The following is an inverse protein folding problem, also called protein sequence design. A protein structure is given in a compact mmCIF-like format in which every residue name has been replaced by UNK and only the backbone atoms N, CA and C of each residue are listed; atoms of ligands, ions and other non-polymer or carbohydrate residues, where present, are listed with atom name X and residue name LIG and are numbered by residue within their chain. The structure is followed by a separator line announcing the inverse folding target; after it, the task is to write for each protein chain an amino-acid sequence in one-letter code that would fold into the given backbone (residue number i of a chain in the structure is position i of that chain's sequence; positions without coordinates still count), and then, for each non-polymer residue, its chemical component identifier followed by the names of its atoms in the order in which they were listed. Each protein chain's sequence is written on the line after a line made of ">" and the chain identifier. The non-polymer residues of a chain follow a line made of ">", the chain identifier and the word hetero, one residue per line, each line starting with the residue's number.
data_IF_155653333294
#
_entry.id   IF_155653333294
#
_cell.length_a   1.000
_cell.length_b   1.000
_cell.length_c   1.000
_cell.angle_alpha   90.00
_cell.angle_beta   90.00
_cell.angle_gamma   90.00
#
_symmetry.space_group_name_H-M   'P 1'
#
loop_
_entity.id
_entity.type
_entity.pdbx_description
1 polymer ?
#
# COMPACT_ATOMS: atom_id res chain seq x y z
N UNK A 1 -7.23 -15.22 -13.30
CA UNK A 1 -5.53 -14.81 -14.05
C UNK A 1 -5.79 -13.34 -13.20
N UNK A 2 -7.31 -12.68 -13.76
CA UNK A 2 -8.28 -11.25 -13.11
C UNK A 2 -7.64 -11.11 -11.15
N UNK A 3 -7.64 -12.20 -10.72
CA UNK A 3 -7.77 -12.24 -9.13
C UNK A 3 -5.96 -11.93 -8.65
N UNK A 4 -5.08 -12.75 -8.97
CA UNK A 4 -3.71 -12.79 -9.51
C UNK A 4 -3.24 -11.63 -9.52
N UNK A 5 -3.81 -11.42 -10.83
CA UNK A 5 -2.95 -10.31 -11.84
C UNK A 5 -2.74 -8.68 -10.65
N UNK A 6 -4.41 -8.85 -10.20
CA UNK A 6 -4.78 -7.54 -9.44
C UNK A 6 -3.66 -7.39 -8.09
N UNK A 7 -4.10 -8.59 -7.58
CA UNK A 7 -2.54 -8.24 -6.02
C UNK A 7 -1.49 -8.49 -6.43
N UNK A 8 -0.86 -9.14 -7.14
CA UNK A 8 0.85 -9.19 -7.82
C UNK A 8 0.51 -7.37 -8.30
N UNK A 9 0.01 -6.79 -9.25
CA UNK A 9 0.27 -5.54 -9.36
C UNK A 9 0.21 -4.47 -8.38
N UNK A 10 -0.61 -4.73 -7.35
CA UNK A 10 -0.48 -3.69 -6.17
C UNK A 10 0.47 -4.18 -6.02
N UNK A 11 1.23 -5.36 -5.03
CA UNK A 11 2.22 -5.70 -4.31
C UNK A 11 3.52 -5.15 -5.25
N UNK A 12 3.28 -5.36 -6.42
CA UNK A 12 4.30 -4.74 -7.12
C UNK A 12 5.23 -3.72 -7.05
N UNK A 13 4.12 -2.84 -7.71
CA UNK A 13 3.74 -0.78 -7.07
C UNK A 13 4.05 -0.57 -5.61
N UNK A 14 3.88 -1.18 -4.82
CA UNK A 14 4.15 -0.50 -3.17
C UNK A 14 5.83 -0.75 -3.82
N UNK A 15 6.18 -2.05 -3.95
CA UNK A 15 7.29 -2.56 -3.81
C UNK A 15 8.46 -1.49 -4.72
N UNK A 16 7.75 -1.35 -6.35
CA UNK A 16 8.98 0.01 -6.92
C UNK A 16 8.20 1.23 -5.84
N UNK A 17 7.73 1.69 -6.00
CA UNK A 17 7.29 2.66 -4.85
C UNK A 17 8.53 2.85 -3.97
N UNK A 18 8.98 1.88 -2.75
CA UNK A 18 9.76 1.87 -1.84
C UNK A 18 11.06 1.65 -1.96
N UNK A 19 11.23 1.20 -3.13
CA UNK A 19 12.76 1.16 -3.91
C UNK A 19 13.03 2.18 -4.34
N UNK A 20 11.94 2.80 -5.31
CA UNK A 20 12.46 4.34 -5.78
C UNK A 20 12.65 5.26 -4.76
N UNK A 21 12.14 5.59 -3.78
CA UNK A 21 12.05 6.39 -2.66
C UNK A 21 13.29 6.22 -1.74
N UNK A 22 13.86 4.67 -1.78
CA UNK A 22 15.26 4.56 -0.92
C UNK A 22 16.20 4.88 -2.03
N UNK A 23 15.96 4.52 -3.03
CA UNK A 23 17.44 5.09 -4.00
C UNK A 23 17.49 6.92 -4.03
N UNK A 24 16.48 7.27 -4.28
CA UNK A 24 15.87 9.03 -4.35
C UNK A 24 16.72 9.54 -2.68
N UNK A 25 15.85 9.10 -1.96
CA UNK A 25 16.67 9.51 -0.13
C UNK A 25 18.46 9.67 -0.38
N UNK A 26 19.01 8.53 -1.17
CA UNK A 26 20.33 8.48 -1.34
C UNK A 26 21.20 9.73 -1.90
N UNK A 27 20.70 9.84 -3.40
CA UNK A 27 20.37 10.37 -4.62
C UNK A 27 20.32 11.97 -4.39
N UNK A 28 19.38 12.17 -3.68
CA UNK A 28 18.97 13.79 -3.27
C UNK A 28 19.32 14.19 -2.32
N UNK A 29 20.12 13.52 -1.58
CA UNK A 29 21.00 13.27 0.03
C UNK A 29 20.14 14.34 1.05
N UNK A 30 18.66 13.36 0.96
CA UNK A 30 17.57 13.93 2.09
C UNK A 30 18.03 13.75 3.26
N UNK A 31 18.91 12.66 3.71
CA UNK A 31 19.44 12.10 5.06
C UNK A 31 20.06 13.38 5.50
N UNK A 32 21.05 13.99 4.66
CA UNK A 32 22.19 14.92 5.17
C UNK A 32 21.27 16.43 5.49
N UNK A 33 20.13 16.51 4.49
CA UNK A 33 19.21 17.70 4.39
C UNK A 33 18.41 17.46 6.06
N UNK A 34 17.86 16.72 6.89
CA UNK A 34 17.51 16.38 7.54
C UNK A 34 18.47 16.22 8.83
N UNK A 35 19.43 15.60 8.48
CA UNK A 35 20.60 15.93 9.74
C UNK A 35 21.07 17.79 10.16
N UNK A 36 21.02 18.15 8.93
CA UNK A 36 21.01 19.39 8.92
C UNK A 36 19.79 20.61 9.66
N UNK A 37 18.97 19.92 8.98
CA UNK A 37 17.45 20.49 10.17
C UNK A 37 17.40 20.46 11.26
N UNK A 38 17.72 19.25 11.93
CA UNK A 38 18.26 18.23 13.48
C UNK A 38 18.94 19.30 14.14
N UNK A 39 20.15 19.12 13.54
CA UNK A 39 21.78 20.42 14.09
C UNK A 39 21.06 22.10 14.59
N UNK A 40 20.28 22.34 13.20
CA UNK A 40 19.51 23.54 13.18
C UNK A 40 19.01 23.71 14.71
N UNK A 41 17.84 23.03 14.73
CA UNK A 41 16.92 22.74 15.61
C UNK A 41 17.70 22.95 17.44
N UNK A 42 18.32 21.92 17.52
CA UNK A 42 19.61 21.87 18.61
C UNK A 42 20.58 22.90 18.96
N UNK A 43 20.76 23.70 17.87
CA UNK A 43 21.59 24.85 18.15
C UNK A 43 20.84 26.17 19.01
N UNK A 44 19.26 26.08 17.59
CA UNK A 44 18.53 26.79 18.74
C UNK A 44 17.81 27.01 19.94
N UNK A 45 17.86 25.33 20.38
CA UNK A 45 17.24 25.18 21.62
C UNK A 45 18.61 25.79 22.50
N UNK A 46 19.78 25.23 22.46
CA UNK A 46 21.27 25.51 23.07
C UNK A 46 20.73 27.05 23.31
N UNK A 47 20.88 27.83 22.35
CA UNK A 47 21.02 29.64 22.46
C UNK A 47 19.72 29.77 23.50
N UNK A 48 18.86 29.31 23.25
CA UNK A 48 17.30 29.74 23.91
C UNK A 48 17.64 29.25 25.57
N UNK A 49 18.44 28.08 25.84
CA UNK A 49 18.72 27.51 27.39
C UNK A 49 17.85 26.66 27.51
N UNK A 50 17.11 26.48 26.47
CA UNK A 50 15.66 25.39 26.19
C UNK A 50 16.29 23.97 25.99
N UNK A 51 16.65 22.47 26.67
CA UNK A 51 16.98 21.65 26.86
C UNK A 51 15.90 20.34 25.94
N UNK A 52 14.55 21.01 25.91
CA UNK A 52 13.53 19.78 25.62
C UNK A 52 13.75 19.28 24.26
N UNK A 53 13.89 20.06 23.33
CA UNK A 53 14.55 19.33 21.51
C UNK A 53 15.50 18.37 22.19
N UNK A 54 16.55 18.74 22.54
CA UNK A 54 17.51 17.09 22.69
C UNK A 54 16.79 16.17 23.62
N UNK A 55 16.52 16.70 24.68
CA UNK A 55 15.64 15.54 25.25
C UNK A 55 14.83 14.89 24.48
N UNK A 56 13.95 15.60 23.57
CA UNK A 56 12.98 15.01 22.70
C UNK A 56 13.94 13.94 21.62
N UNK A 57 14.45 14.74 21.24
CA UNK A 57 15.55 14.04 20.16
C UNK A 57 16.30 12.53 20.83
N UNK A 58 16.92 12.34 21.63
CA UNK A 58 17.31 11.61 22.44
C UNK A 58 16.22 10.27 22.63
N UNK A 59 15.29 10.71 23.40
CA UNK A 59 14.18 9.58 23.50
C UNK A 59 13.49 8.95 21.97
N UNK A 60 13.38 10.05 20.98
CA UNK A 60 13.30 9.09 19.75
C UNK A 60 14.16 8.50 19.38
N UNK A 61 15.49 9.00 19.55
CA UNK A 61 16.62 7.85 19.00
C UNK A 61 16.45 6.45 19.64
N UNK A 62 16.74 6.68 20.91
CA UNK A 62 16.04 5.28 21.82
C UNK A 62 15.50 4.48 21.66
N UNK A 63 14.01 5.23 21.01
CA UNK A 63 12.67 4.27 21.30
C UNK A 63 12.92 3.79 19.96
N UNK A 64 13.22 4.63 18.82
CA UNK A 64 13.52 4.29 17.50
C UNK A 64 13.96 2.60 17.47
N UNK A 65 15.69 2.92 18.28
CA UNK A 65 16.58 1.79 18.02
C UNK A 65 16.17 0.55 19.02
N UNK A 66 15.25 1.18 20.00
CA UNK A 66 14.70 -0.08 20.86
C UNK A 66 13.44 -1.19 20.02
N UNK A 67 12.73 -0.39 19.17
CA UNK A 67 11.55 -1.27 18.29
C UNK A 67 12.03 -1.64 17.29
N UNK A 68 12.71 -1.16 16.55
CA UNK A 68 13.49 -1.76 15.11
C UNK A 68 13.13 -3.38 15.03
N UNK A 69 13.96 -4.03 15.93
CA UNK A 69 13.88 -5.19 15.22
C UNK A 69 12.16 -5.93 15.46
N UNK A 70 11.52 -5.86 16.42
CA UNK A 70 10.53 -5.81 16.38
C UNK A 70 9.23 -5.36 15.51
N UNK A 71 9.40 -4.21 14.94
CA UNK A 71 8.62 -3.11 13.67
C UNK A 71 8.93 -4.35 12.60
N UNK A 72 10.64 -4.73 12.16
CA UNK A 72 11.23 -5.64 10.99
C UNK A 72 10.33 -6.73 11.23
N UNK A 73 10.59 -7.59 12.73
CA UNK A 73 9.86 -9.03 12.13
C UNK A 73 8.21 -8.44 11.71
N UNK A 74 7.66 -7.85 12.98
CA UNK A 74 6.35 -7.47 12.12
C UNK A 74 5.87 -7.41 10.79
N UNK A 75 6.86 -6.49 10.48
CA UNK A 75 6.47 -6.64 8.97
C UNK A 75 6.79 -7.88 8.41
N UNK A 76 8.23 -8.83 8.56
CA UNK A 76 8.08 -10.08 7.69
C UNK A 76 6.96 -10.79 8.25
N UNK A 77 6.07 -10.70 9.14
CA UNK A 77 4.77 -11.54 9.06
C UNK A 77 3.80 -10.87 8.52
N UNK A 78 3.83 -9.42 8.49
CA UNK A 78 2.80 -9.31 7.65
C UNK A 78 2.69 -9.43 6.34
N UNK A 79 4.01 -9.47 5.54
CA UNK A 79 4.31 -9.16 4.36
C UNK A 79 4.16 -10.85 3.94
N UNK A 80 5.54 -11.74 4.63
CA UNK A 80 5.21 -12.92 4.46
C UNK A 80 3.78 -14.04 4.30
N UNK A 81 3.32 -13.71 5.53
CA UNK A 81 2.58 -14.57 6.02
C UNK A 81 0.73 -14.59 5.85
N UNK A 82 0.79 -12.62 6.23
CA UNK A 82 -1.07 -12.40 5.99
C UNK A 82 -1.14 -12.01 4.60
N UNK A 83 -0.53 -10.91 4.09
CA UNK A 83 -0.75 -10.33 2.99
C UNK A 83 -0.40 -11.48 1.77
N UNK A 84 0.41 -12.28 1.84
CA UNK A 84 0.77 -13.03 0.42
C UNK A 84 0.23 -14.16 0.20
N UNK A 85 -0.49 -14.63 1.50
CA UNK A 85 -1.18 -16.25 1.92
C UNK A 85 -2.88 -15.88 2.50
N UNK A 86 -3.41 -15.87 0.87
CA UNK A 86 -4.96 -15.73 0.92
C UNK A 86 -5.50 -17.10 1.71
N UNK A 87 -4.63 -18.31 1.58
CA UNK A 87 -4.88 -19.29 1.97
C UNK A 87 -5.22 -19.30 4.02
N UNK A 88 -4.58 -18.47 4.37
CA UNK A 88 -4.25 -17.71 5.78
C UNK A 88 -5.35 -17.01 5.88
N UNK A 89 -6.10 -16.93 4.92
CA UNK A 89 -7.49 -15.66 5.77
C UNK A 89 -8.54 -16.72 5.97
N UNK A 90 -8.66 -18.22 6.46
CA UNK A 90 -9.34 -18.60 7.16
C UNK A 90 -9.95 -18.02 8.17
N UNK A 91 -11.29 -18.61 8.55
CA UNK A 91 -12.51 -18.39 9.61
C UNK A 91 -11.10 -18.04 11.01
N UNK A 92 -11.86 -17.44 11.91
CA UNK A 92 -11.95 -17.36 13.16
C UNK A 92 -12.76 -19.12 13.62
N UNK A 93 -12.09 -19.90 14.50
CA UNK A 93 -12.65 -21.30 15.38
C UNK A 93 -12.89 -20.81 16.93
N UNK A 94 -12.03 -19.92 17.24
CA UNK A 94 -12.53 -19.76 18.66
C UNK A 94 -13.39 -19.89 19.19
N UNK A 95 -14.71 -19.18 18.90
CA UNK A 95 -16.25 -19.86 18.82
C UNK A 95 -16.53 -21.22 19.01
N UNK A 96 -16.09 -21.43 17.95
CA UNK A 96 -16.51 -22.93 18.53
C UNK A 96 -15.94 -24.12 19.36
N UNK A 97 -14.54 -23.73 19.15
CA UNK A 97 -13.57 -24.25 20.63
C UNK A 97 -14.21 -23.87 21.73
N UNK A 98 -14.37 -22.81 21.95
CA UNK A 98 -14.80 -21.82 23.29
C UNK A 98 -16.51 -23.30 23.67
N UNK A 99 -17.20 -23.31 22.74
CA UNK A 99 -18.41 -23.71 22.72
C UNK A 99 -18.21 -25.25 22.74
N UNK A 100 -17.28 -25.98 22.37
CA UNK A 100 -17.25 -27.14 22.43
C UNK A 100 -16.20 -27.49 23.59
N UNK A 101 -15.96 -27.03 24.37
CA UNK A 101 -15.47 -26.75 25.79
C UNK A 101 -16.59 -26.61 27.11
N UNK A 102 -17.31 -26.16 26.60
CA UNK A 102 -18.45 -25.56 27.36
C UNK A 102 -19.63 -26.51 27.51
N UNK A 103 -19.26 -27.73 26.23
CA UNK A 103 -20.49 -29.05 26.45
C UNK A 103 -21.77 -28.30 25.59
N UNK A 104 -22.11 -27.03 25.25
CA UNK A 104 -23.23 -26.86 25.25
C UNK A 104 -23.72 -27.09 24.12
N UNK A 105 -24.78 -27.48 23.85
CA UNK A 105 -25.07 -28.29 22.69
C UNK A 105 -25.60 -27.05 21.68
N UNK A 106 -26.73 -26.06 22.17
CA UNK A 106 -27.14 -24.88 21.26
C UNK A 106 -25.84 -24.55 20.74
N UNK A 107 -25.58 -23.69 21.98
CA UNK A 107 -24.04 -22.89 21.49
C UNK A 107 -22.78 -23.38 20.46
N UNK A 108 -22.60 -25.16 20.22
CA UNK A 108 -22.15 -25.64 19.86
C UNK A 108 -22.87 -25.68 18.38
N UNK A 109 -24.00 -25.28 17.96
CA UNK A 109 -24.81 -25.43 16.87
C UNK A 109 -24.79 -23.74 16.36
N UNK A 110 -24.97 -22.91 17.36
CA UNK A 110 -24.79 -21.53 16.33
C UNK A 110 -23.81 -21.25 15.92
N UNK A 111 -22.53 -21.39 17.07
CA UNK A 111 -20.89 -21.31 16.34
C UNK A 111 -20.77 -22.60 15.18
N UNK A 112 -21.32 -23.65 14.98
CA UNK A 112 -20.97 -24.60 13.76
C UNK A 112 -21.91 -23.69 12.62
N UNK A 113 -22.87 -23.42 12.90
CA UNK A 113 -23.75 -22.79 11.69
C UNK A 113 -23.13 -21.23 11.38
N UNK A 114 -22.17 -20.50 12.02
CA UNK A 114 -21.71 -19.17 11.83
C UNK A 114 -20.63 -19.58 10.96
N UNK A 115 -19.74 -20.09 11.25
CA UNK A 115 -18.61 -20.79 10.97
C UNK A 115 -18.92 -21.78 9.52
N UNK A 116 -19.80 -22.10 9.60
CA UNK A 116 -20.33 -22.90 7.78
C UNK A 116 -20.49 -21.42 7.03
N UNK A 117 -20.91 -20.48 7.04
CA UNK A 117 -21.42 -19.48 6.45
C UNK A 117 -20.26 -18.78 5.83
N UNK A 118 -19.32 -18.19 7.03
CA UNK A 118 -17.55 -18.17 6.89
C UNK A 118 -16.80 -18.33 5.86
N UNK A 119 -16.94 -20.00 6.41
CA UNK A 119 -16.32 -20.78 5.44
C UNK A 119 -16.79 -21.23 3.83
N UNK A 120 -18.01 -20.44 3.88
CA UNK A 120 -18.36 -20.72 2.41
C UNK A 120 -17.50 -19.15 1.42
N UNK A 121 -17.40 -18.02 2.61
CA UNK A 121 -16.98 -16.65 1.85
C UNK A 121 -15.67 -17.00 1.37
N UNK A 122 -15.11 -17.75 2.62
CA UNK A 122 -13.55 -18.09 2.45
C UNK A 122 -13.13 -18.90 1.05
N UNK A 123 -13.81 -20.41 1.06
CA UNK A 123 -13.16 -21.05 0.18
C UNK A 123 -13.74 -20.09 -1.72
N UNK A 124 -14.74 -19.39 -1.52
CA UNK A 124 -14.99 -18.00 -2.32
C UNK A 124 -13.68 -17.10 -3.14
N UNK A 125 -13.37 -17.06 -1.69
CA UNK A 125 -12.35 -16.18 -1.88
C UNK A 125 -10.80 -17.21 -1.86
N UNK A 126 -10.44 -18.20 -1.92
CA UNK A 126 -9.39 -18.62 -2.49
C UNK A 126 -10.00 -19.79 -3.77
N UNK A 127 -9.79 -19.15 -5.03
CA UNK A 127 -10.29 -19.92 -6.41
C UNK A 127 -9.32 -21.54 -6.63
N UNK A 128 -7.94 -20.66 -6.29
CA UNK A 128 -7.02 -21.58 -6.57
C UNK A 128 -6.12 -22.31 -6.30
N UNK A 129 -6.36 -23.17 -5.32
CA UNK A 129 -5.60 -23.49 -4.09
C UNK A 129 -4.26 -24.17 -4.42
N UNK A 130 -4.08 -24.39 -5.80
CA UNK A 130 -2.68 -24.94 -6.32
C UNK A 130 -2.15 -24.06 -6.40
N UNK A 131 -2.04 -22.49 -6.51
CA UNK A 131 -1.51 -21.41 -6.74
C UNK A 131 -1.34 -21.04 -5.40
N UNK A 132 -2.10 -21.05 -4.31
CA UNK A 132 -1.77 -20.61 -3.13
C UNK A 132 -1.10 -21.78 -2.36
N UNK A 133 -0.89 -22.86 -2.65
CA UNK A 133 0.18 -23.91 -2.17
C UNK A 133 1.71 -23.75 -2.56
N UNK A 134 1.69 -23.15 -3.76
CA UNK A 134 3.22 -22.79 -4.20
C UNK A 134 3.46 -21.56 -3.74
N UNK A 135 2.86 -20.29 -3.53
CA UNK A 135 3.00 -19.17 -3.13
C UNK A 135 3.49 -19.63 -1.12
N UNK A 136 2.64 -20.38 -0.98
CA UNK A 136 2.84 -20.75 0.18
C UNK A 136 4.24 -21.27 0.96
N UNK A 137 4.61 -21.92 0.02
CA UNK A 137 5.94 -22.96 -0.08
C UNK A 137 6.84 -21.69 -0.14
N UNK A 138 6.97 -20.90 -1.04
CA UNK A 138 7.85 -19.55 -1.32
C UNK A 138 7.86 -18.83 -0.20
N UNK A 139 6.48 -18.34 0.51
CA UNK A 139 6.60 -17.29 1.49
C UNK A 139 7.29 -17.93 2.66
N UNK A 140 7.03 -18.88 3.05
CA UNK A 140 7.46 -19.66 4.25
C UNK A 140 8.62 -19.66 4.51
N UNK A 141 9.24 -20.36 2.80
CA UNK A 141 10.99 -20.12 2.92
C UNK A 141 11.46 -18.58 3.44
N UNK A 142 11.04 -17.94 2.39
CA UNK A 142 11.41 -16.34 2.34
C UNK A 142 11.56 -16.00 3.79
N UNK A 143 9.90 -15.54 4.65
CA UNK A 143 10.28 -15.57 6.10
C UNK A 143 10.98 -15.92 6.80
N UNK A 144 11.07 -17.49 6.65
CA UNK A 144 12.78 -18.36 7.55
C UNK A 144 13.92 -17.55 7.08
N UNK A 145 14.43 -17.02 5.52
CA UNK A 145 15.72 -16.60 5.55
C UNK A 145 15.96 -15.36 5.99
N UNK A 146 14.85 -14.65 6.35
CA UNK A 146 14.86 -13.05 6.69
C UNK A 146 14.54 -12.82 8.42
N UNK A 147 14.05 -14.00 9.19
CA UNK A 147 13.83 -13.81 10.44
C UNK A 147 14.91 -14.95 11.01
N UNK A 148 15.94 -14.67 12.04
CA UNK A 148 16.52 -15.61 12.63
C UNK A 148 15.84 -16.83 13.33
N UNK A 149 16.79 -18.21 13.40
CA UNK A 149 15.30 -19.41 13.96
C UNK A 149 14.95 -19.21 15.57
N UNK A 150 15.73 -18.30 16.36
CA UNK A 150 15.38 -18.45 17.87
C UNK A 150 13.97 -17.05 17.67
N UNK A 151 13.84 -16.65 16.84
CA UNK A 151 12.70 -15.51 16.76
C UNK A 151 11.40 -15.60 15.95
N UNK A 152 11.64 -16.93 14.94
CA UNK A 152 10.68 -17.19 14.23
C UNK A 152 9.61 -17.79 15.08
N UNK A 153 8.04 -17.53 14.20
CA UNK A 153 6.83 -18.00 15.09
C UNK A 153 6.72 -19.20 14.89
N UNK A 154 5.85 -19.66 16.48
CA UNK A 154 5.76 -21.01 16.85
C UNK A 154 5.92 -22.17 16.05
N UNK A 155 5.00 -21.73 14.55
CA UNK A 155 5.04 -22.66 13.75
C UNK A 155 6.26 -23.65 13.45
N UNK A 156 7.63 -22.80 13.41
CA UNK A 156 8.66 -23.58 12.88
C UNK A 156 8.86 -24.76 13.99
N UNK A 157 8.41 -24.63 14.79
CA UNK A 157 8.80 -25.85 16.24
C UNK A 157 7.86 -27.10 15.61
N UNK A 158 6.84 -26.63 15.53
CA UNK A 158 5.95 -27.94 14.59
C UNK A 158 6.40 -28.15 12.98
N UNK A 159 7.24 -27.56 12.56
CA UNK A 159 7.50 -27.81 11.04
C UNK A 159 8.49 -29.04 11.49
N UNK A 160 9.67 -28.52 12.26
CA UNK A 160 11.22 -28.98 12.77
C UNK A 160 10.52 -30.55 13.55
N UNK A 161 9.72 -30.47 14.45
CA UNK A 161 9.09 -31.65 15.36
C UNK A 161 8.58 -32.35 14.27
N UNK A 162 7.82 -32.44 13.78
CA UNK A 162 6.53 -32.99 12.81
C UNK A 162 7.27 -33.38 11.46
N UNK A 163 7.76 -32.56 10.68
CA UNK A 163 8.19 -32.48 9.13
C UNK A 163 9.49 -32.36 8.82
N UNK A 164 10.16 -32.57 9.89
CA UNK A 164 11.68 -32.65 9.96
C UNK A 164 12.76 -31.26 8.95
N UNK A 165 12.06 -30.26 9.51
CA UNK A 165 12.23 -28.74 8.95
C UNK A 165 11.68 -28.76 7.77
N UNK A 166 11.18 -29.70 7.42
CA UNK A 166 10.52 -29.79 5.58
C UNK A 166 9.22 -28.87 5.46
N UNK A 167 9.26 -27.42 5.27
CA UNK A 167 8.57 -26.83 5.16
C UNK A 167 7.60 -26.67 4.26
N UNK A 168 7.64 -27.54 3.14
CA UNK A 168 7.31 -27.88 1.33
C UNK A 168 6.25 -28.64 2.47
N UNK A 169 6.33 -30.06 3.09
CA UNK A 169 5.79 -31.26 3.24
C UNK A 169 4.68 -30.73 4.40
N UNK A 170 4.92 -29.41 5.19
CA UNK A 170 3.92 -28.61 5.73
C UNK A 170 3.02 -28.37 5.20
N UNK A 171 3.25 -27.38 4.35
CA UNK A 171 2.32 -26.65 3.15
C UNK A 171 1.51 -27.69 2.47
N UNK A 172 2.06 -28.69 2.23
CA UNK A 172 1.68 -30.04 1.56
C UNK A 172 -0.07 -30.65 2.19
N UNK A 173 0.52 -30.65 3.33
CA UNK A 173 0.22 -31.41 4.86
C UNK A 173 -1.22 -30.05 4.99
N UNK A 174 -1.31 -29.01 4.89
CA UNK A 174 -2.16 -27.95 5.40
C UNK A 174 -3.17 -28.05 3.95
N UNK A 175 -3.23 -28.45 2.96
CA UNK A 175 -3.76 -28.40 1.97
C UNK A 175 -4.74 -29.79 2.16
N UNK A 176 -3.74 -30.54 1.87
CA UNK A 176 -4.18 -32.00 2.49
C UNK A 176 -5.31 -32.45 3.41
N UNK A 177 -4.82 -31.83 4.57
CA UNK A 177 -5.66 -32.67 5.90
C UNK A 177 -5.86 -31.77 6.94
N UNK A 178 -5.90 -30.14 6.40
CA UNK A 178 -6.60 -29.47 7.01
C UNK A 178 -7.99 -29.03 7.19
N UNK A 179 -8.61 -28.72 7.84
CA UNK A 179 -10.01 -28.78 7.99
C UNK A 179 -10.03 -27.69 7.04
N UNK A 180 -9.62 -26.67 6.49
CA UNK A 180 -10.33 -25.54 5.61
C UNK A 180 -9.07 -25.64 4.29
N UNK A 181 -8.34 -26.98 3.96
CA UNK A 181 -7.60 -27.44 3.01
C UNK A 181 -8.54 -27.64 1.73
N UNK A 182 -9.91 -28.20 2.05
CA UNK A 182 -11.00 -28.38 0.89
C UNK A 182 -12.46 -28.15 1.42
N UNK A 183 -13.22 -27.83 0.82
CA UNK A 183 -14.92 -27.57 1.19
C UNK A 183 -14.72 -29.57 1.67
N UNK A 184 -14.43 -30.69 1.00
CA UNK A 184 -14.68 -31.85 1.72
C UNK A 184 -14.01 -32.10 3.03
N UNK A 185 -12.94 -31.74 3.35
CA UNK A 185 -12.32 -31.77 4.38
C UNK A 185 -12.94 -31.02 5.74
N UNK A 186 -13.41 -29.31 5.36
CA UNK A 186 -14.36 -28.70 6.28
C UNK A 186 -15.79 -29.54 6.34
N UNK A 187 -16.08 -30.16 5.24
CA UNK A 187 -17.74 -30.90 5.16
C UNK A 187 -17.75 -32.35 6.78
N UNK A 188 -16.37 -32.32 5.73
CA UNK A 188 -16.36 -33.57 6.83
C UNK A 188 -16.27 -33.35 8.90
N UNK A 189 -15.25 -32.41 8.68
CA UNK A 189 -15.07 -31.91 10.23
C UNK A 189 -16.45 -31.33 11.02
N UNK A 190 -16.75 -30.44 9.80
CA UNK A 190 -18.02 -29.68 10.99
C UNK A 190 -19.46 -30.26 10.56
N UNK A 191 -19.78 -31.62 10.21
CA UNK A 191 -20.58 -33.00 10.50
C UNK A 191 -20.11 -33.18 12.11
N UNK A 192 -18.87 -33.36 12.54
CA UNK A 192 -18.88 -34.23 13.89
C UNK A 192 -17.67 -33.20 14.37
N UNK A 193 -17.98 -31.65 14.88
CA UNK A 193 -16.74 -31.09 15.36
C UNK A 193 -15.82 -31.52 16.70
N UNK A 194 -15.00 -31.68 16.65
CA UNK A 194 -14.26 -32.22 17.74
C UNK A 194 -12.63 -30.91 18.25
N UNK A 195 -12.78 -30.77 20.02
CA UNK A 195 -11.45 -30.32 20.09
C UNK A 195 -9.81 -30.65 19.58
N UNK A 196 -10.33 -32.01 19.77
CA UNK A 196 -8.62 -32.84 19.41
C UNK A 196 -8.51 -32.60 17.82
N UNK A 197 -9.26 -32.32 16.75
CA UNK A 197 -9.21 -32.13 15.50
C UNK A 197 -8.77 -30.54 15.51
N UNK A 198 -9.76 -29.52 16.13
CA UNK A 198 -9.55 -28.25 15.98
C UNK A 198 -7.56 -27.88 16.43
N UNK A 199 -7.43 -28.48 17.56
CA UNK A 199 -6.13 -28.11 18.37
C UNK A 199 -4.92 -28.85 17.60
N UNK A 200 -5.11 -30.01 16.70
CA UNK A 200 -4.23 -30.46 15.89
C UNK A 200 -4.29 -29.84 14.08
N UNK A 201 -5.44 -29.33 13.61
CA UNK A 201 -5.01 -28.93 12.78
C UNK A 201 -3.92 -28.07 12.03
N UNK A 202 -3.12 -28.46 10.72
CA UNK A 202 -2.44 -27.62 10.60
C UNK A 202 -1.84 -25.54 10.16
N UNK A 203 -3.63 -25.94 9.64
CA UNK A 203 -3.76 -24.54 9.29
C UNK A 203 -4.37 -23.74 10.59
N UNK A 204 -4.97 -24.04 11.58
CA UNK A 204 -5.46 -23.67 12.04
C UNK A 204 -4.52 -23.03 13.19
N UNK A 205 -3.26 -24.18 13.58
CA UNK A 205 -2.00 -23.80 13.98
C UNK A 205 -1.33 -22.75 13.69
N UNK A 206 -1.00 -22.58 12.36
CA UNK A 206 -0.61 -21.86 11.34
C UNK A 206 -1.18 -20.61 12.35
N UNK A 207 -2.38 -20.20 11.56
CA UNK A 207 -2.96 -18.68 11.57
C UNK A 207 -2.98 -18.46 13.39
N UNK A 208 -3.36 -19.27 14.22
CA UNK A 208 -2.98 -18.75 15.61
C UNK A 208 -1.09 -18.54 16.16
N UNK A 209 -0.07 -19.30 15.12
CA UNK A 209 1.22 -18.59 15.27
C UNK A 209 1.56 -17.75 14.60
N UNK A 210 0.89 -17.39 14.04
CA UNK A 210 1.15 -15.95 12.86
C UNK A 210 0.38 -14.63 13.86
N UNK A 211 -0.92 -14.48 14.68
CA UNK A 211 -1.22 -13.82 15.28
C UNK A 211 -0.33 -13.99 16.97
N UNK A 212 -0.09 -14.89 17.62
CA UNK A 212 0.90 -14.69 18.50
C UNK A 212 1.93 -14.11 17.96
N UNK A 213 2.66 -14.50 16.98
CA UNK A 213 3.79 -13.26 16.54
C UNK A 213 3.91 -11.62 16.29
N UNK A 214 2.65 -11.36 16.29
CA UNK A 214 2.17 -10.40 15.55
C UNK A 214 1.25 -9.86 16.95
N UNK A 215 1.64 -10.83 18.28
CA UNK A 215 0.86 -9.57 19.58
C UNK A 215 1.93 -9.57 20.13
N UNK A 216 2.96 -10.63 20.21
CA UNK A 216 4.59 -10.41 20.95
C UNK A 216 4.91 -9.42 20.16
N UNK A 217 4.65 -8.74 18.92
CA UNK A 217 5.68 -7.74 18.28
C UNK A 217 5.01 -6.79 18.75
N UNK A 218 3.83 -6.27 18.43
CA UNK A 218 2.60 -5.23 19.02
C UNK A 218 3.21 -4.87 20.49
N UNK A 219 3.10 -6.09 21.62
CA UNK A 219 3.67 -6.14 22.69
C UNK A 219 4.99 -5.16 23.19
N UNK A 220 5.89 -5.48 22.65
CA UNK A 220 7.40 -5.41 22.50
C UNK A 220 7.55 -3.96 22.09
N UNK A 221 6.72 -3.15 21.45
CA UNK A 221 6.76 -2.11 20.81
C UNK A 221 5.20 -0.79 21.97
N UNK A 222 4.82 -1.73 22.55
CA UNK A 222 3.26 -1.03 23.23
C UNK A 222 3.82 -0.05 24.47
N UNK A 223 5.42 0.16 24.84
CA UNK A 223 5.21 1.21 25.93
C UNK A 223 6.41 1.96 25.17
N UNK A 224 7.21 1.51 24.46
CA UNK A 224 7.81 2.38 23.87
C UNK A 224 6.83 3.66 22.95
N UNK A 225 5.95 3.38 22.63
CA UNK A 225 4.95 4.34 21.80
C UNK A 225 4.00 5.61 22.89
N UNK A 226 4.34 5.01 24.05
CA UNK A 226 4.04 6.17 24.72
C UNK A 226 4.62 7.56 24.77
N UNK A 227 5.98 7.38 25.20
CA UNK A 227 6.95 7.98 25.73
C UNK A 227 7.44 8.85 23.74
N UNK A 228 6.79 8.47 22.49
CA UNK A 228 7.37 8.39 21.46
C UNK A 228 6.50 10.09 21.11
N UNK A 229 4.97 9.82 21.32
CA UNK A 229 4.15 10.64 20.67
C UNK A 229 4.47 11.83 21.76
N UNK A 230 4.48 11.98 23.17
CA UNK A 230 5.17 13.21 23.79
C UNK A 230 6.29 13.87 23.32
N UNK A 231 7.38 12.66 22.98
CA UNK A 231 8.45 13.18 22.58
C UNK A 231 8.48 14.33 21.22
N UNK A 232 7.93 12.88 20.13
CA UNK A 232 7.29 13.64 18.92
C UNK A 232 6.61 14.94 18.93
N UNK A 233 5.35 15.31 19.49
CA UNK A 233 4.74 16.65 19.77
C UNK A 233 6.02 17.52 20.03
N UNK A 234 7.11 17.48 20.83
CA UNK A 234 7.95 18.58 21.28
C UNK A 234 9.28 18.94 19.66
N UNK A 235 9.22 17.59 19.35
CA UNK A 235 10.22 17.73 18.36
C UNK A 235 9.36 18.48 16.89
N UNK A 236 7.60 17.85 16.88
CA UNK A 236 7.46 18.89 15.76
C UNK A 236 7.54 20.47 15.53
N UNK A 237 6.80 20.46 17.36
CA UNK A 237 6.77 22.00 17.42
C UNK A 237 7.82 22.50 17.05
N UNK A 238 8.86 22.27 18.08
CA UNK A 238 10.73 22.69 17.45
C UNK A 238 10.97 22.95 15.99
N UNK A 239 10.47 21.93 15.12
CA UNK A 239 10.60 22.26 14.12
C UNK A 239 9.50 23.09 13.15
N UNK A 240 8.53 23.27 13.52
CA UNK A 240 7.54 24.70 12.80
C UNK A 240 8.32 25.48 13.70
N UNK A 241 8.51 26.08 15.11
CA UNK A 241 8.68 27.22 15.32
C UNK A 241 10.17 27.91 14.32
N UNK A 242 11.20 26.76 13.97
CA UNK A 242 12.38 26.78 13.51
C UNK A 242 11.56 27.35 11.85
N UNK A 243 10.67 26.76 11.46
CA UNK A 243 9.83 26.73 9.56
C UNK A 243 9.57 28.63 10.04
N UNK A 244 8.94 28.83 11.11
CA UNK A 244 8.13 30.21 11.39
C UNK A 244 9.24 31.26 11.40
N UNK A 245 10.57 31.21 12.12
CA UNK A 245 11.68 31.97 12.44
C UNK A 245 12.09 32.17 10.74
N UNK A 246 12.05 31.14 10.29
CA UNK A 246 12.82 31.25 9.00
C UNK A 246 11.90 31.68 7.60
N UNK A 247 10.49 32.18 8.15
CA UNK A 247 9.52 32.63 7.08
C UNK A 247 9.11 32.05 6.19
N UNK A 248 9.28 29.99 6.18
CA UNK A 248 8.72 28.88 5.49
C UNK A 248 7.64 28.65 5.88
N UNK A 249 6.35 28.65 4.73
CA UNK A 249 5.17 28.20 4.47
C UNK A 249 5.03 26.89 5.91
N UNK A 250 4.24 26.71 6.85
CA UNK A 250 4.12 25.64 7.70
C UNK A 250 2.71 24.58 7.54
N UNK A 251 2.45 23.59 7.13
CA UNK A 251 0.98 23.40 6.54
C UNK A 251 0.87 21.84 7.01
N UNK A 252 -0.01 21.36 7.59
CA UNK A 252 -0.16 19.93 8.51
C UNK A 252 -0.43 18.76 7.25
N UNK A 253 0.07 17.56 7.94
CA UNK A 253 -0.21 16.44 6.82
C UNK A 253 -1.73 16.43 6.54
N UNK A 254 -1.97 15.27 5.79
CA UNK A 254 -3.39 15.51 5.71
C UNK A 254 -4.03 14.41 6.96
N UNK A 255 -5.23 14.82 7.27
CA UNK A 255 -5.71 14.10 8.55
C UNK A 255 -7.21 13.89 8.36
N UNK A 256 -7.38 13.61 6.85
CA UNK A 256 -8.94 13.18 6.10
C UNK A 256 -10.16 14.25 6.15
N UNK A 257 -9.60 15.36 6.59
CA UNK A 257 -10.18 16.89 6.35
C UNK A 257 -9.88 17.38 4.76
N UNK A 258 -10.80 17.97 4.16
CA UNK A 258 -10.40 19.03 3.18
C UNK A 258 -9.04 19.53 3.52
N UNK A 259 -8.50 19.61 2.08
CA UNK A 259 -6.75 20.55 2.18
C UNK A 259 -7.19 20.45 0.98
N UNK A 260 -6.21 21.94 0.49
CA UNK A 260 -6.02 22.47 -0.80
C UNK A 260 -4.57 22.40 -0.85
N UNK A 261 -4.23 22.13 -1.95
CA UNK A 261 -2.46 22.02 -2.34
C UNK A 261 -2.93 22.76 -3.39
N UNK A 262 -1.62 23.68 -3.80
CA UNK A 262 -1.79 24.38 -5.19
C UNK A 262 -0.49 24.71 -5.47
N UNK A 263 -0.28 25.15 -6.84
CA UNK A 263 1.24 24.98 -7.46
C UNK A 263 0.85 25.12 -8.93
N UNK A 264 1.79 25.13 -9.89
CA UNK A 264 1.73 25.44 -11.72
C UNK A 264 2.15 24.06 -11.97
N UNK A 265 1.60 24.47 -13.40
CA UNK A 265 1.49 23.07 -14.82
C UNK A 265 3.01 23.32 -15.17
N UNK A 266 4.33 22.71 -14.99
CA UNK A 266 5.53 22.79 -15.12
C UNK A 266 6.06 21.75 -15.66
N UNK A 267 7.01 21.75 -16.89
CA UNK A 267 8.19 20.76 -16.85
C UNK A 267 8.85 20.67 -15.77
N UNK A 268 9.65 19.35 -15.80
CA UNK A 268 11.12 19.41 -15.45
C UNK A 268 12.56 18.19 -15.97
N UNK A 269 13.64 18.56 -15.32
CA UNK A 269 14.62 18.03 -15.81
C UNK A 269 15.07 16.94 -14.96
N UNK A 270 14.71 15.56 -15.00
CA UNK A 270 14.84 14.16 -14.19
C UNK A 270 16.51 14.09 -14.29
N UNK A 271 17.39 14.90 -15.18
CA UNK A 271 18.93 14.49 -15.52
C UNK A 271 19.62 15.50 -16.46
N UNK A 272 21.01 15.18 -16.52
CA UNK A 272 21.52 16.10 -17.14
C UNK A 272 20.97 16.02 -19.01
N UNK A 273 20.84 17.28 -19.71
CA UNK A 273 20.46 16.79 -20.74
C UNK A 273 19.19 16.44 -21.34
N UNK A 274 17.86 16.00 -20.50
CA UNK A 274 16.88 15.79 -20.00
C UNK A 274 15.80 16.45 -19.68
N UNK A 275 14.94 16.68 -20.99
CA UNK A 275 14.03 17.66 -20.18
C UNK A 275 12.65 16.86 -20.16
N UNK A 276 11.60 16.40 -19.79
CA UNK A 276 10.58 16.45 -19.69
C UNK A 276 9.51 17.24 -19.59
N UNK A 277 8.30 16.84 -20.57
CA UNK A 277 7.56 18.13 -21.36
C UNK A 277 6.14 17.85 -19.97
N UNK A 278 5.77 19.38 -19.70
CA UNK A 278 4.34 19.53 -18.96
C UNK A 278 3.27 18.54 -18.94
N UNK A 279 3.05 17.80 -20.36
CA UNK A 279 1.78 17.26 -21.33
C UNK A 279 2.37 16.34 -21.88
N UNK A 280 1.45 15.43 -21.79
CA UNK A 280 1.58 14.21 -22.63
C UNK A 280 0.36 14.11 -23.72
N UNK A 281 0.71 13.27 -24.79
CA UNK A 281 -0.34 12.85 -25.61
C UNK A 281 -0.61 11.56 -25.83
N UNK A 282 -2.17 11.44 -27.13
CA UNK A 282 -2.63 10.12 -27.05
C UNK A 282 -1.60 9.28 -27.79
N UNK A 283 -0.28 10.21 -28.64
CA UNK A 283 0.17 9.84 -29.34
C UNK A 283 1.55 8.95 -28.55
N UNK A 284 2.14 8.98 -27.47
CA UNK A 284 2.38 8.53 -26.13
C UNK A 284 1.86 7.35 -25.61
N UNK A 285 0.72 7.12 -25.87
CA UNK A 285 -0.45 5.80 -25.56
C UNK A 285 0.33 4.49 -26.47
N UNK A 286 -0.35 5.47 -28.05
CA UNK A 286 -0.14 4.25 -29.07
C UNK A 286 1.73 4.33 -29.22
N UNK A 287 2.62 4.84 -28.25
CA UNK A 287 4.22 4.39 -28.44
C UNK A 287 4.06 2.88 -27.08
N UNK A 288 3.63 3.08 -26.61
CA UNK A 288 3.69 2.48 -25.62
C UNK A 288 2.77 0.89 -25.51
N UNK A 289 2.50 0.66 -26.40
CA UNK A 289 1.31 -0.20 -26.64
C UNK A 289 2.25 -1.64 -26.44
N UNK A 290 1.88 -2.76 -25.86
CA UNK A 290 2.65 -4.01 -26.06
C UNK A 290 1.02 -4.72 -25.81
N UNK A 291 0.94 -5.52 -27.23
CA UNK A 291 -0.05 -6.69 -27.01
C UNK A 291 0.22 -7.88 -26.09
N UNK A 292 1.71 -8.20 -25.91
CA UNK A 292 1.74 -9.42 -25.39
C UNK A 292 1.73 -8.85 -23.31
N UNK A 293 1.19 -7.58 -23.40
CA UNK A 293 0.65 -7.19 -21.86
C UNK A 293 -0.19 -6.45 -21.37
N UNK A 294 -1.14 -7.12 -20.85
CA UNK A 294 -2.02 -6.79 -20.60
C UNK A 294 -2.79 -5.16 -20.30
N UNK A 295 -1.48 -4.39 -19.61
CA UNK A 295 -1.54 -3.68 -19.27
C UNK A 295 -1.31 -2.16 -19.99
N UNK A 296 -0.58 -2.41 -21.28
CA UNK A 296 0.00 -2.07 -22.13
C UNK A 296 -0.90 -2.12 -23.48
N UNK A 297 -2.54 -3.16 -23.71
CA UNK A 297 -3.44 -3.20 -24.88
C UNK A 297 -3.89 -2.10 -25.10
N UNK A 298 -3.62 -1.73 -26.14
CA UNK A 298 -4.60 0.26 -26.90
C UNK A 298 -5.67 -1.05 -27.20
N UNK A 299 -7.01 -0.45 -26.93
CA UNK A 299 -8.62 -0.85 -27.51
C UNK A 299 -8.11 -0.69 -28.87
N UNK A 300 -9.07 -1.59 -29.97
CA UNK A 300 -8.95 -1.32 -31.61
C UNK A 300 -9.89 -0.35 -31.90
N UNK A 301 -10.52 0.69 -31.24
CA UNK A 301 -11.66 1.50 -31.10
C UNK A 301 -10.86 2.84 -30.97
N UNK A 302 -9.84 2.56 -29.71
CA UNK A 302 -9.23 3.63 -29.63
C UNK A 302 -7.99 4.07 -30.54
N UNK A 303 -7.37 3.39 -31.13
CA UNK A 303 -6.44 2.91 -32.31
C UNK A 303 -6.92 3.76 -33.71
N UNK A 304 -8.36 3.01 -33.99
CA UNK A 304 -9.04 4.16 -34.82
C UNK A 304 -9.66 5.57 -35.06
N UNK A 305 -9.79 5.84 -33.72
CA UNK A 305 -9.97 7.49 -33.93
C UNK A 305 -8.81 8.06 -33.73
N UNK A 306 -7.70 7.66 -32.94
CA UNK A 306 -6.55 8.45 -33.25
C UNK A 306 -5.74 8.09 -34.70
N UNK A 307 -5.54 7.19 -35.37
CA UNK A 307 -5.67 7.09 -37.15
C UNK A 307 -6.78 8.01 -37.58
N UNK A 308 -7.51 8.27 -37.10
CA UNK A 308 -8.40 8.83 -38.25
C UNK A 308 -8.61 9.96 -37.77
N UNK A 309 -7.35 10.93 -36.40
CA UNK A 309 -8.15 11.96 -36.02
C UNK A 309 -9.15 12.36 -35.09
N UNK A 310 -9.82 11.96 -35.13
CA UNK A 310 -11.41 11.99 -34.66
C UNK A 310 -11.50 12.50 -33.09
N UNK A 311 -10.96 13.90 -32.82
CA UNK A 311 -10.88 13.86 -31.54
C UNK A 311 -11.65 15.05 -30.97
N UNK A 312 -12.74 15.53 -32.12
CA UNK A 312 -13.26 16.33 -32.03
C UNK A 312 -12.79 18.04 -31.43
N UNK A 313 -13.69 18.36 -30.88
CA UNK A 313 -13.15 19.69 -29.66
C UNK A 313 -12.08 19.40 -28.36
N UNK A 314 -12.40 18.50 -28.35
CA UNK A 314 -11.00 17.85 -26.91
C UNK A 314 -9.39 17.83 -27.89
N UNK A 315 -9.46 17.91 -28.87
CA UNK A 315 -7.97 18.15 -29.29
C UNK A 315 -7.17 19.80 -29.10
N UNK A 316 -5.74 20.04 -28.75
CA UNK A 316 -5.51 20.89 -28.84
C UNK A 316 -5.34 21.70 -29.59
N UNK A 317 -4.49 23.04 -29.84
CA UNK A 317 -4.92 24.08 -30.95
C UNK A 317 -4.13 23.55 -31.94
N UNK A 318 -2.63 22.34 -31.37
CA UNK A 318 -1.63 21.91 -32.41
C UNK A 318 -2.56 20.45 -33.25
N UNK A 319 -3.80 20.05 -32.84
CA UNK A 319 -4.03 18.94 -33.15
C UNK A 319 -3.90 17.57 -32.84
N UNK A 320 -2.95 17.56 -31.64
CA UNK A 320 -2.52 16.55 -30.55
C UNK A 320 -4.10 16.42 -29.58
N UNK A 321 -4.33 15.05 -29.73
CA UNK A 321 -4.90 14.80 -28.28
C UNK A 321 -4.64 14.58 -27.12
N UNK A 322 -4.29 15.81 -25.80
CA UNK A 322 -4.13 15.75 -24.90
C UNK A 322 -4.12 14.56 -23.66
N UNK A 323 -3.30 14.05 -22.64
CA UNK A 323 -3.88 12.85 -22.17
C UNK A 323 -3.36 12.75 -20.81
N UNK A 324 -2.06 13.77 -20.18
CA UNK A 324 -1.73 14.14 -18.79
C UNK A 324 -1.01 15.26 -18.59
N UNK A 325 -1.16 15.97 -17.79
CA UNK A 325 -0.28 17.30 -17.48
C UNK A 325 0.58 16.71 -15.74
N UNK A 326 1.30 17.80 -15.75
CA UNK A 326 2.22 17.39 -14.77
C UNK A 326 2.04 18.85 -13.99
N UNK A 327 2.28 18.68 -12.28
CA UNK A 327 2.22 20.10 -11.53
C UNK A 327 2.85 19.48 -10.59
N UNK A 328 3.27 20.99 -9.83
CA UNK A 328 4.73 20.94 -8.95
C UNK A 328 3.69 21.03 -7.28
N UNK A 329 2.77 20.35 -7.16
CA UNK A 329 1.69 20.48 -6.09
C UNK A 329 2.39 19.64 -5.06
N UNK A 330 2.48 19.70 -4.19
CA UNK A 330 2.21 18.69 -2.62
C UNK A 330 1.37 17.56 -2.07
N UNK A 331 1.94 16.83 -3.10
CA UNK A 331 0.62 15.07 -3.07
C UNK A 331 1.17 14.51 -2.57
N UNK A 332 0.46 13.38 -1.74
CA UNK A 332 0.90 12.18 -1.01
C UNK A 332 -0.39 11.28 -1.47
N UNK A 333 -0.26 10.13 -0.80
CA UNK A 333 -1.42 9.00 -0.70
C UNK A 333 -2.57 9.68 -0.07
N UNK A 334 -3.46 9.43 -0.84
CA UNK A 334 -4.84 9.71 -0.69
C UNK A 334 -5.55 10.96 -1.74
N UNK A 335 -4.53 11.17 -2.46
CA UNK A 335 -4.60 12.72 -3.57
C UNK A 335 -4.85 11.83 -4.68
N UNK A 336 -5.33 10.43 -5.25
CA UNK A 336 -5.91 9.89 -6.36
C UNK A 336 -7.25 9.99 -6.38
N UNK A 337 -7.45 10.83 -7.41
CA UNK A 337 -9.28 10.46 -7.65
C UNK A 337 -9.44 12.48 -7.81
N UNK A 338 -8.54 13.02 -6.76
CA UNK A 338 -9.01 14.42 -6.44
C UNK A 338 -8.93 15.53 -7.75
N UNK A 339 -9.60 15.87 -7.60
CA UNK A 339 -10.30 16.99 -8.51
C UNK A 339 -8.83 18.93 -8.74
N UNK A 340 -8.98 18.37 -10.02
CA UNK A 340 -7.47 19.69 -10.37
C UNK A 340 -8.35 20.67 -10.90
N UNK A 341 -8.46 22.18 -10.18
CA UNK A 341 -9.13 23.70 -10.75
C UNK A 341 -8.21 24.11 -11.29
N UNK A 342 -8.11 24.91 -11.95
CA UNK A 342 -7.59 26.36 -12.84
C UNK A 342 -7.69 27.86 -11.49
N UNK A 343 -7.12 28.82 -11.64
CA UNK A 343 -7.30 29.59 -11.14
C UNK A 343 -8.70 30.18 -10.97
N UNK A 344 -10.05 29.87 -12.14
CA UNK A 344 -11.39 30.65 -11.91
C UNK A 344 -12.06 29.29 -11.31
N UNK A 345 -11.22 28.05 -11.14
CA UNK A 345 -12.67 27.34 -10.13
C UNK A 345 -13.08 26.26 -11.55
N UNK A 346 -12.67 26.49 -12.60
CA UNK A 346 -13.03 25.21 -13.25
C UNK A 346 -12.09 24.16 -13.47
N UNK A 347 -13.11 22.96 -13.52
CA UNK A 347 -12.07 21.61 -13.44
C UNK A 347 -11.78 21.11 -14.64
N UNK A 348 -10.47 20.76 -14.54
CA UNK A 348 -9.33 21.19 -15.41
C UNK A 348 -8.75 19.66 -15.39
N UNK A 349 -9.04 18.64 -14.52
CA UNK A 349 -8.28 17.17 -14.39
C UNK A 349 -8.56 16.59 -13.74
N UNK A 350 -8.03 15.26 -12.97
CA UNK A 350 -8.16 14.70 -12.21
C UNK A 350 -6.46 14.12 -11.70
N UNK A 351 -6.51 14.52 -10.79
CA UNK A 351 -4.82 13.89 -10.00
C UNK A 351 -5.10 12.47 -9.64
N UNK A 352 -3.70 11.72 -9.87
CA UNK A 352 -3.92 10.23 -9.89
C UNK A 352 -2.45 9.65 -9.73
N UNK A 353 -1.34 10.36 -10.09
CA UNK A 353 0.05 9.50 -9.57
C UNK A 353 0.97 10.76 -9.44
N UNK A 354 2.45 10.02 -8.68
CA UNK A 354 3.58 11.84 -9.06
C UNK A 354 4.89 10.90 -10.45
N UNK A 355 5.36 11.71 -9.95
CA UNK A 355 6.54 11.45 -11.00
C UNK A 355 7.57 10.48 -9.95
N UNK A 356 8.75 9.43 -10.76
CA UNK A 356 9.66 8.50 -9.91
C UNK A 356 10.47 9.50 -9.00
N UNK A 357 10.58 10.78 -9.58
CA UNK A 357 12.05 11.26 -9.02
C UNK A 357 11.09 12.25 -7.66
N UNK A 358 9.74 12.29 -7.80
CA UNK A 358 8.83 13.08 -6.45
C UNK A 358 8.28 11.54 -5.41
N UNK A 359 9.03 10.26 -5.57
CA UNK A 359 8.91 9.09 -4.64
C UNK A 359 9.32 9.67 -3.15
N UNK A 360 10.28 10.37 -2.79
CA UNK A 360 10.74 11.41 -1.54
C UNK A 360 10.21 12.31 -1.05
N UNK A 361 9.01 12.56 -1.62
CA UNK A 361 7.99 13.60 -1.37
C UNK A 361 7.65 13.13 0.12
N UNK A 362 7.06 11.92 0.58
CA UNK A 362 6.24 11.79 2.30
C UNK A 362 7.83 11.88 2.88
N UNK A 363 8.73 12.08 2.80
CA UNK A 363 9.66 12.87 3.84
C UNK A 363 10.26 13.84 3.56
N UNK A 364 10.35 14.63 2.19
CA UNK A 364 10.90 15.80 1.73
C UNK A 364 10.21 16.13 0.28
N UNK A 365 9.28 17.34 0.21
CA UNK A 365 8.95 17.77 -0.40
C UNK A 365 9.84 18.53 -1.27
N UNK A 366 10.15 18.57 -2.61
CA UNK A 366 11.29 18.96 -3.54
C UNK A 366 10.20 19.67 -5.02
N UNK A 367 10.21 21.14 -4.88
CA UNK A 367 8.86 20.89 -5.80
C UNK A 367 9.70 21.84 -7.44
N UNK A 368 11.23 21.88 -7.54
CA UNK A 368 11.69 21.64 -8.65
C UNK A 368 11.92 20.28 -9.41
N UNK A 369 11.70 19.08 -9.06
CA UNK A 369 11.61 17.97 -9.32
C UNK A 369 10.62 16.68 -9.36
N UNK A 370 9.92 17.22 -8.04
CA UNK A 370 8.30 16.37 -7.50
C UNK A 370 7.20 17.04 -8.56
N UNK A 371 6.49 16.04 -9.19
CA UNK A 371 5.43 16.60 -9.79
C UNK A 371 3.93 15.32 -9.59
N UNK A 372 3.16 16.02 -9.56
CA UNK A 372 1.64 15.54 -9.52
C UNK A 372 1.47 14.98 -10.88
N UNK A 373 0.99 13.86 -11.08
CA UNK A 373 0.73 13.52 -12.75
C UNK A 373 -1.29 13.89 -12.36
N UNK A 374 -1.88 14.39 -13.11
CA UNK A 374 -2.99 15.36 -13.56
C UNK A 374 -3.35 14.17 -14.90
N UNK A 375 -4.78 13.46 -15.06
CA UNK A 375 -5.29 13.28 -16.20
C UNK A 375 -5.85 14.37 -16.99
N UNK A 376 -5.63 14.93 -17.79
CA UNK A 376 -6.17 15.92 -19.01
C UNK A 376 -8.08 15.68 -18.36
N UNK A 377 -8.74 17.05 -18.42
CA UNK A 377 -10.46 16.62 -18.00
C UNK A 377 -10.65 16.41 -20.31
N UNK A 378 -9.95 16.57 -20.96
CA UNK A 378 -10.31 16.95 -22.02
C UNK A 378 -10.70 15.18 -22.63
N UNK A 379 -9.24 14.63 -22.34
CA UNK A 379 -9.07 13.53 -22.47
C UNK A 379 -10.53 12.58 -21.87
N UNK A 380 -10.71 13.05 -20.68
CA UNK A 380 -11.90 12.20 -19.85
C UNK A 380 -12.92 12.37 -20.43
N UNK A 381 -13.34 13.96 -21.08
CA UNK A 381 -14.61 14.20 -22.13
C UNK A 381 -14.75 13.55 -23.30
N UNK A 382 -13.52 13.53 -24.17
CA UNK A 382 -13.16 12.21 -25.35
C UNK A 382 -13.29 11.27 -25.51
N UNK A 383 -13.00 10.36 -24.06
CA UNK A 383 -13.42 9.17 -23.59
C UNK A 383 -14.77 8.76 -23.41
N UNK A 384 -15.44 9.84 -22.66
CA UNK A 384 -16.71 9.73 -22.37
C UNK A 384 -17.85 9.54 -23.58
N UNK A 385 -17.19 10.68 -24.42
CA UNK A 385 -18.43 11.45 -25.88
C UNK A 385 -17.64 10.19 -27.19
N UNK A 386 -16.64 10.33 -27.73
CA UNK A 386 -16.29 9.97 -28.67
C UNK A 386 -15.72 8.07 -28.18
N UNK A 387 -14.90 8.17 -27.34
CA UNK A 387 -14.66 6.48 -27.15
C UNK A 387 -15.72 5.35 -26.77
N UNK A 388 -16.59 6.42 -25.50
CA UNK A 388 -17.54 5.01 -25.22
C UNK A 388 -19.22 5.45 -25.71
N UNK A 389 -18.97 6.89 -26.77
CA UNK A 389 -20.33 7.33 -27.10
C UNK A 389 -21.50 7.79 -26.09
N UNK A 390 -21.12 8.20 -24.97
CA UNK A 390 -21.99 8.21 -24.24
C UNK A 390 -22.24 9.80 -24.06
N UNK A 391 -22.48 10.09 -25.41
CA UNK A 391 -22.87 11.70 -25.50
C UNK A 391 -23.99 12.51 -24.98
N UNK A 392 -24.75 11.71 -24.09
CA UNK A 392 -25.45 12.24 -23.22
C UNK A 392 -25.14 12.46 -22.10
N UNK A 393 -24.62 11.88 -21.71
CA UNK A 393 -23.29 12.67 -20.16
C UNK A 393 -23.11 14.15 -20.41
N UNK A 394 -22.30 14.08 -21.62
CA UNK A 394 -22.09 15.75 -22.03
C UNK A 394 -22.25 16.53 -21.84
N UNK A 395 -24.03 16.45 -22.43
CA UNK A 395 -25.02 17.43 -22.58
C UNK A 395 -25.56 17.87 -21.10
N UNK A 396 -24.92 16.94 -20.09
CA UNK A 396 -25.30 17.39 -18.32
C UNK A 396 -24.30 18.40 -17.84
N UNK A 397 -23.38 18.17 -18.76
CA UNK A 397 -21.94 19.22 -18.38
C UNK A 397 -21.78 20.61 -18.81
N UNK A 398 -21.39 21.79 -17.75
CA UNK A 398 -21.10 22.65 -18.07
C UNK A 398 -19.70 22.85 -18.62
N UNK A 399 -19.93 22.81 -19.91
CA UNK A 399 -18.22 22.66 -20.05
C UNK A 399 -18.16 24.05 -20.84
N UNK A 400 -16.79 24.81 -20.24
CA UNK A 400 -16.09 25.82 -20.60
C UNK A 400 -14.82 25.84 -21.63
N UNK A 401 -15.30 26.47 -22.72
CA UNK A 401 -14.29 26.38 -23.73
C UNK A 401 -13.34 28.11 -23.72
N UNK A 402 -12.26 28.01 -23.63
CA UNK A 402 -11.26 29.51 -23.19
C UNK A 402 -10.33 29.17 -24.77
#
# INVERSE_FOLDING_TARGET
>A
RIHYASKYASSANYWKNAIGMNEGLVRLKVLDTKEKQQEQLLAMGREKGDDSYQKAFDEIRSIVAHRHDAMYHQQAISEALVTALDFMKIPSTDGLKKALESKNATKIKEETDKLKAEADKYFASVPFPEVERLVGKKMLETYAGYIPEDQQIGIFKVIDSRFKGNKDAFIDACFKYSIFGSKENFNKFIAHPTLNKLDKDWMVLFKYSITDGLLKTALAMKDANKNYDAAHKVWVKGMMDMRQAAGTPIYPDANSTLRLTYGQVLPYEPADGTVYNYYTTLKGVMQKEDPDNWEFVVPQKLKQLYHAKDFGHYAMENGEMPVCFIVNTDNTGGNSGSPVFNGKGQLIGTGFDRNYEGLTGDIAFRPSSQRAAVVDIRYTLFIIDKYAGASHIIKELDIVEE
#
